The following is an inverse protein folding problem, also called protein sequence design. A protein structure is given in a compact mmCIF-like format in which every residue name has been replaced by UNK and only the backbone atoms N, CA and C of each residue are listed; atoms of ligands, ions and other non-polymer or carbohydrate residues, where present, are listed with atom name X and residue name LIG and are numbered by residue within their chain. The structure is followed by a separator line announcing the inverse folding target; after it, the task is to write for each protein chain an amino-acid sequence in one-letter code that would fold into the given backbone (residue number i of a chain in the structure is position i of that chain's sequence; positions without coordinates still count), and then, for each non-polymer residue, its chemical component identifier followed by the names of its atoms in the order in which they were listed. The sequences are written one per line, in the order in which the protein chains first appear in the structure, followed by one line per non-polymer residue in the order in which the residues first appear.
data_IF_983268273293
#
_entry.id   IF_983268273293
#
_cell.length_a   1.000
_cell.length_b   1.000
_cell.length_c   1.000
_cell.angle_alpha   90.00
_cell.angle_beta   90.00
_cell.angle_gamma   90.00
#
_symmetry.space_group_name_H-M   'P 1'
#
loop_
_entity.id
_entity.type
_entity.pdbx_description
1 polymer ?
#
# COMPACT_ATOMS: atom_id res chain seq x y z
N UNK A 1 -1.22 -16.54 -18.06
CA UNK A 1 -0.18 -16.12 -18.67
C UNK A 1 -0.72 -14.78 -18.70
N UNK A 2 -0.30 -13.96 -17.94
CA UNK A 2 -0.15 -12.23 -17.54
C UNK A 2 1.40 -12.08 -19.14
N UNK A 3 1.04 -10.69 -19.71
CA UNK A 3 1.38 -10.30 -20.09
C UNK A 3 2.91 -9.57 -19.73
N UNK A 4 4.00 -9.40 -19.85
CA UNK A 4 5.13 -8.96 -19.34
C UNK A 4 4.85 -7.50 -19.66
N UNK A 5 5.01 -6.58 -18.70
CA UNK A 5 4.59 -5.06 -18.21
C UNK A 5 5.51 -4.76 -19.85
N UNK A 6 4.56 -3.52 -20.42
CA UNK A 6 5.59 -2.71 -21.46
C UNK A 6 6.84 -1.85 -21.21
N UNK A 7 7.36 -1.52 -22.01
CA UNK A 7 8.32 -0.94 -21.62
C UNK A 7 8.29 0.70 -20.63
N UNK A 8 7.16 0.99 -21.24
CA UNK A 8 7.08 2.38 -20.73
C UNK A 8 6.14 2.22 -19.17
N UNK A 9 6.05 1.02 -19.04
CA UNK A 9 5.85 0.82 -17.31
C UNK A 9 6.85 0.82 -16.67
N UNK A 10 7.55 0.19 -17.18
CA UNK A 10 8.74 -0.27 -16.37
C UNK A 10 9.50 1.24 -15.98
N UNK A 11 9.41 2.25 -16.65
CA UNK A 11 10.00 3.79 -16.10
C UNK A 11 8.32 4.18 -15.64
N UNK A 12 7.59 3.92 -15.28
CA UNK A 12 6.48 4.57 -13.97
C UNK A 12 6.69 4.15 -12.46
N UNK A 13 7.31 2.67 -12.70
CA UNK A 13 7.75 2.40 -10.91
C UNK A 13 8.85 2.14 -10.32
N UNK A 14 9.19 2.24 -9.25
CA UNK A 14 10.48 2.78 -8.55
C UNK A 14 9.90 1.96 -7.02
N UNK A 15 10.66 0.95 -6.80
CA UNK A 15 10.42 -0.21 -5.77
C UNK A 15 11.99 0.04 -4.82
N UNK A 16 12.32 0.77 -3.75
CA UNK A 16 12.81 1.26 -2.92
C UNK A 16 12.71 -0.39 -1.96
N UNK A 17 13.74 -1.03 -2.15
CA UNK A 17 14.09 -2.14 -0.79
C UNK A 17 14.68 -1.66 0.52
N UNK A 18 13.82 -1.27 1.57
CA UNK A 18 14.74 -0.73 2.97
C UNK A 18 15.29 -1.98 3.72
N UNK A 19 16.85 -1.30 4.12
CA UNK A 19 17.31 -1.83 5.01
C UNK A 19 16.94 -2.20 6.05
N UNK A 20 16.35 -3.90 6.26
CA UNK A 20 15.40 -4.22 7.06
C UNK A 20 14.14 -4.71 6.67
N UNK A 21 14.19 -4.35 5.28
CA UNK A 21 12.69 -5.01 4.74
C UNK A 21 12.69 -6.52 3.81
N UNK A 22 14.08 -7.08 4.63
CA UNK A 22 13.08 -8.60 4.72
C UNK A 22 12.46 -9.02 5.99
N UNK A 23 12.18 -9.56 6.27
CA UNK A 23 12.64 -10.52 8.30
C UNK A 23 13.80 -9.70 9.05
N UNK A 24 13.70 -8.34 8.73
CA UNK A 24 15.15 -8.05 8.86
C UNK A 24 15.27 -6.73 10.08
N UNK A 25 14.15 -6.27 10.73
CA UNK A 25 14.41 -6.41 12.09
C UNK A 25 15.36 -7.42 12.70
N UNK A 26 15.87 -7.16 13.95
CA UNK A 26 16.51 -8.59 14.67
C UNK A 26 14.78 -9.59 14.84
N UNK A 27 14.92 -10.25 14.02
CA UNK A 27 13.91 -11.32 14.12
C UNK A 27 14.20 -12.31 15.19
N UNK A 28 15.25 -12.40 15.30
CA UNK A 28 15.91 -13.49 16.44
C UNK A 28 15.73 -12.56 17.81
N UNK A 29 15.84 -11.61 17.76
CA UNK A 29 15.52 -10.53 18.92
C UNK A 29 14.44 -10.25 19.38
N UNK A 30 13.52 -10.18 18.11
CA UNK A 30 11.75 -10.32 18.34
C UNK A 30 11.08 -11.48 18.93
N UNK A 31 11.83 -12.72 18.28
CA UNK A 31 11.56 -13.90 18.63
C UNK A 31 11.98 -14.35 20.30
N UNK A 32 13.01 -13.78 20.31
CA UNK A 32 13.97 -14.22 21.42
C UNK A 32 13.43 -13.65 22.94
N UNK A 33 12.99 -12.11 22.47
CA UNK A 33 11.92 -11.59 23.76
C UNK A 33 11.03 -11.72 23.61
N UNK A 34 9.85 -12.12 22.82
CA UNK A 34 8.73 -12.84 22.61
C UNK A 34 8.08 -13.95 23.24
N UNK A 35 9.36 -14.87 23.19
CA UNK A 35 9.29 -16.34 23.55
C UNK A 35 9.86 -16.18 25.38
N UNK A 36 10.82 -15.24 25.45
CA UNK A 36 11.06 -15.05 27.19
C UNK A 36 10.64 -14.41 27.46
N UNK A 37 9.20 -13.58 27.27
CA UNK A 37 8.19 -12.78 28.31
C UNK A 37 7.36 -13.82 28.78
N UNK A 38 6.90 -13.17 30.22
CA UNK A 38 5.57 -13.62 30.29
C UNK A 38 4.31 -12.68 30.71
N UNK A 39 3.11 -12.80 29.81
CA UNK A 39 3.03 -13.80 28.58
C UNK A 39 3.73 -13.83 27.70
N UNK A 40 4.34 -14.77 26.82
CA UNK A 40 4.72 -14.81 25.58
C UNK A 40 3.65 -14.44 24.61
N UNK A 41 4.67 -13.78 23.69
CA UNK A 41 3.83 -12.84 22.45
C UNK A 41 4.89 -13.21 21.05
N UNK A 42 4.45 -13.03 19.92
CA UNK A 42 5.50 -12.97 18.75
C UNK A 42 4.61 -11.64 17.98
N UNK A 43 5.46 -10.71 17.43
CA UNK A 43 5.06 -9.91 16.34
C UNK A 43 3.99 -9.94 15.34
N UNK A 44 2.77 -9.36 15.32
CA UNK A 44 1.82 -9.81 13.93
C UNK A 44 2.63 -9.83 12.65
N UNK A 45 3.47 -8.79 12.46
CA UNK A 45 4.19 -8.62 11.32
C UNK A 45 4.65 -9.99 10.49
N UNK A 46 5.39 -10.91 11.33
CA UNK A 46 5.40 -12.54 11.15
C UNK A 46 4.46 -13.02 10.41
N UNK A 47 3.16 -13.29 10.39
CA UNK A 47 1.80 -13.77 9.90
C UNK A 47 1.51 -13.14 8.29
N UNK A 48 2.57 -11.93 7.49
CA UNK A 48 3.08 -11.68 6.81
C UNK A 48 4.25 -12.19 5.68
N UNK A 49 4.39 -13.79 5.72
CA UNK A 49 5.21 -13.86 4.87
C UNK A 49 4.33 -14.32 3.74
N UNK A 50 5.05 -15.02 2.16
CA UNK A 50 4.13 -15.55 1.35
C UNK A 50 3.00 -15.98 1.12
N UNK A 51 3.09 -17.21 2.26
CA UNK A 51 2.07 -17.97 2.47
C UNK A 51 0.84 -17.37 3.34
N UNK A 52 1.49 -16.71 4.48
CA UNK A 52 0.43 -15.69 5.40
C UNK A 52 -0.07 -14.95 5.06
N UNK A 53 0.73 -13.75 3.57
CA UNK A 53 -0.52 -12.81 2.81
C UNK A 53 -1.44 -13.42 2.16
N UNK A 54 -1.03 -14.47 1.45
CA UNK A 54 -2.32 -15.14 0.37
C UNK A 54 -3.17 -15.95 1.52
N UNK A 55 -3.22 -16.58 2.48
CA UNK A 55 -3.99 -16.55 3.89
C UNK A 55 -4.99 -15.39 4.30
N UNK A 56 -4.13 -14.21 4.60
CA UNK A 56 -4.87 -13.16 4.46
C UNK A 56 -5.70 -12.37 3.54
N UNK A 57 -5.35 -12.42 2.01
CA UNK A 57 -6.55 -12.49 0.65
C UNK A 57 -7.83 -13.42 1.25
N UNK A 58 -7.83 -14.64 1.29
CA UNK A 58 -8.03 -15.64 1.95
C UNK A 58 -9.45 -15.50 2.59
N UNK A 59 -8.62 -15.03 3.94
CA UNK A 59 -9.90 -13.96 4.94
C UNK A 59 -10.68 -12.96 4.67
N UNK A 60 -9.86 -12.09 3.93
CA UNK A 60 -10.85 -11.12 3.33
C UNK A 60 -11.92 -11.39 2.56
N UNK A 61 -11.81 -13.00 2.12
CA UNK A 61 -13.61 -13.35 1.23
C UNK A 61 -14.44 -14.15 1.97
N UNK A 62 -13.71 -13.97 3.66
CA UNK A 62 -15.14 -14.88 4.40
C UNK A 62 -16.02 -13.97 4.60
N UNK A 63 -16.97 -14.90 4.61
CA UNK A 63 -18.22 -14.20 5.38
C UNK A 63 -18.01 -13.43 6.42
N UNK A 64 -17.89 -13.76 7.30
CA UNK A 64 -17.59 -13.30 8.87
C UNK A 64 -16.85 -12.08 8.84
N UNK A 65 -15.76 -11.94 7.74
CA UNK A 65 -14.47 -10.83 7.95
C UNK A 65 -15.31 -9.90 6.77
N UNK A 66 -15.69 -8.77 7.29
CA UNK A 66 -16.72 -8.15 6.52
C UNK A 66 -15.84 -7.04 6.51
N UNK A 67 -14.69 -6.84 6.92
CA UNK A 67 -14.01 -5.00 7.24
C UNK A 67 -13.36 -4.41 5.55
N UNK A 68 -13.20 -5.76 4.88
CA UNK A 68 -12.53 -5.92 3.09
C UNK A 68 -13.65 -4.79 2.61
N UNK A 69 -14.97 -5.76 2.86
CA UNK A 69 -16.36 -5.60 2.44
C UNK A 69 -16.93 -3.72 2.65
N UNK A 70 -17.38 -3.90 4.05
CA UNK A 70 -17.35 -2.19 4.33
C UNK A 70 -16.17 -0.97 4.03
N UNK A 71 -14.94 -1.23 4.02
CA UNK A 71 -13.97 -0.55 2.95
C UNK A 71 -13.80 -0.02 2.04
N UNK A 72 -14.82 -1.39 1.05
CA UNK A 72 -14.53 -1.35 -0.19
C UNK A 72 -15.96 -0.85 -0.89
N UNK A 73 -17.13 -0.78 0.14
CA UNK A 73 -18.30 0.01 0.30
C UNK A 73 -18.21 1.58 0.83
N UNK A 74 -17.49 1.93 1.53
CA UNK A 74 -17.02 3.11 1.98
C UNK A 74 -16.58 4.05 0.82
N UNK A 75 -15.45 3.32 -0.03
CA UNK A 75 -14.48 3.74 -1.12
C UNK A 75 -15.73 4.15 -2.63
N UNK A 76 -16.34 2.85 -2.57
CA UNK A 76 -17.15 3.04 -3.61
C UNK A 76 -18.66 4.14 -3.85
N UNK A 77 -18.78 4.54 -2.43
CA UNK A 77 -20.03 5.71 -2.24
C UNK A 77 -18.79 6.88 -1.57
N UNK A 78 -17.96 7.08 -1.86
CA UNK A 78 -17.52 8.22 -0.63
C UNK A 78 -15.93 8.66 -1.69
N UNK A 79 -15.41 7.80 -2.22
CA UNK A 79 -14.33 8.13 -2.75
C UNK A 79 -14.40 10.21 -3.46
N UNK A 80 -15.18 10.30 -4.24
CA UNK A 80 -14.86 12.00 -4.93
C UNK A 80 -15.03 12.75 -3.46
N UNK A 81 -16.14 12.64 -2.80
CA UNK A 81 -16.27 13.00 -1.62
C UNK A 81 -15.22 13.89 -0.54
N UNK A 82 -14.11 12.29 -0.41
CA UNK A 82 -12.62 12.36 0.32
C UNK A 82 -11.56 12.78 -1.02
N UNK A 83 -11.29 12.58 -1.55
CA UNK A 83 -10.82 13.31 -3.15
C UNK A 83 -10.93 15.08 -2.62
N UNK A 84 -12.50 15.34 -3.00
CA UNK A 84 -12.51 16.84 -3.22
C UNK A 84 -12.10 17.58 -1.47
N UNK A 85 -12.97 16.84 -0.50
CA UNK A 85 -12.04 17.45 0.79
C UNK A 85 -10.69 17.58 0.91
N UNK A 86 -9.85 16.44 1.23
CA UNK A 86 -8.62 16.37 0.95
C UNK A 86 -7.76 17.23 -0.33
N UNK A 87 -8.17 17.73 -1.43
CA UNK A 87 -7.66 18.15 -2.01
C UNK A 87 -7.87 19.64 -1.90
N UNK A 88 -9.08 20.25 -1.18
CA UNK A 88 -9.40 21.46 -1.15
C UNK A 88 -8.77 23.06 -2.31
N UNK A 89 -8.68 22.16 -3.18
CA UNK A 89 -8.45 22.61 -4.62
C UNK A 89 -6.77 22.92 -4.74
N UNK A 90 -5.92 21.88 -4.02
CA UNK A 90 -5.05 21.53 -4.72
C UNK A 90 -4.79 20.43 -5.13
N UNK A 91 -3.89 19.97 -5.90
CA UNK A 91 -3.28 18.92 -6.17
C UNK A 91 -2.88 17.56 -4.62
N UNK A 92 -3.28 15.92 -5.00
CA UNK A 92 -2.81 15.52 -4.20
C UNK A 92 -1.80 14.29 -4.98
N UNK A 93 -0.70 13.56 -3.60
CA UNK A 93 -0.22 12.54 -3.67
C UNK A 93 -1.06 11.80 -3.15
N UNK A 94 -1.31 10.45 -3.10
CA UNK A 94 -1.37 9.58 -2.72
C UNK A 94 -0.77 8.80 -1.98
N UNK A 95 -1.04 8.33 -0.66
CA UNK A 95 -0.11 7.30 -0.13
C UNK A 95 -0.91 6.22 0.42
N UNK A 96 -0.33 5.14 0.91
CA UNK A 96 -1.20 4.12 1.29
C UNK A 96 0.21 3.24 2.24
N UNK A 97 -0.04 3.14 3.51
CA UNK A 97 0.49 2.56 4.24
C UNK A 97 -0.14 0.34 4.42
N UNK A 98 0.73 0.11 4.26
CA UNK A 98 0.17 -1.80 4.61
C UNK A 98 -0.79 -1.34 3.05
N UNK A 99 -0.19 -1.09 2.19
CA UNK A 99 -1.06 -1.36 0.50
C UNK A 99 -1.82 -2.71 0.03
N UNK A 100 -0.63 -3.98 0.94
CA UNK A 100 -1.47 -5.25 0.43
C UNK A 100 -1.43 -5.77 -1.02
N UNK A 101 -3.03 -5.90 -1.30
CA UNK A 101 -2.89 -6.17 -3.12
C UNK A 101 -3.36 -4.68 -4.05
N UNK A 102 -3.55 -3.49 -3.13
CA UNK A 102 -4.44 -2.24 -3.76
C UNK A 102 -5.50 -2.30 -4.41
N UNK A 103 -6.39 -3.11 -4.22
CA UNK A 103 -7.65 -3.28 -4.92
C UNK A 103 -8.73 -2.04 -4.11
N UNK A 104 -8.51 -1.59 -3.16
CA UNK A 104 -9.47 -0.51 -2.64
C UNK A 104 -8.65 0.86 -3.28
N UNK A 105 -7.38 0.92 -3.44
CA UNK A 105 -6.78 2.34 -3.72
C UNK A 105 -7.20 2.33 -4.95
N UNK A 106 -7.58 1.48 -6.21
CA UNK A 106 -7.63 2.12 -7.33
C UNK A 106 -9.06 2.83 -7.67
N UNK A 107 -10.13 2.89 -6.55
CA UNK A 107 -11.09 3.56 -6.19
C UNK A 107 -10.80 5.18 -6.42
N UNK A 108 -9.76 5.18 -5.05
CA UNK A 108 -9.58 6.83 -4.84
C UNK A 108 -8.32 7.61 -5.85
N UNK A 109 -7.62 6.32 -6.57
CA UNK A 109 -7.10 6.45 -7.57
C UNK A 109 -7.67 7.37 -8.83
N UNK A 110 -8.93 6.25 -9.30
CA UNK A 110 -9.73 6.73 -10.56
C UNK A 110 -10.08 8.22 -10.42
N UNK A 111 -11.02 8.33 -9.04
CA UNK A 111 -11.02 9.82 -8.30
C UNK A 111 -10.40 10.81 -8.71
N UNK A 112 -8.86 10.42 -8.39
CA UNK A 112 -8.09 11.54 -8.38
C UNK A 112 -7.62 11.63 -9.48
N UNK A 113 -7.38 10.49 -10.30
CA UNK A 113 -7.65 11.11 -11.83
C UNK A 113 -8.64 11.74 -12.80
N UNK A 114 -9.43 12.00 -12.14
CA UNK A 114 -10.71 12.67 -13.09
C UNK A 114 -10.36 14.11 -12.52
N UNK A 115 -9.53 14.52 -11.32
CA UNK A 115 -9.30 15.49 -11.08
C UNK A 115 -8.39 16.28 -11.00
N UNK A 116 -7.69 15.93 -11.50
CA UNK A 116 -5.95 15.71 -11.64
C UNK A 116 -5.31 15.34 -12.96
N UNK A 117 -4.20 15.92 -13.87
CA UNK A 117 -4.16 15.15 -14.86
C UNK A 117 -2.76 14.34 -14.80
N UNK A 118 -2.15 14.21 -13.63
CA UNK A 118 -1.30 13.56 -13.08
C UNK A 118 -1.65 12.71 -11.51
N UNK A 119 -1.17 11.41 -11.29
CA UNK A 119 -0.87 11.17 -9.71
C UNK A 119 0.13 10.35 -9.68
N UNK A 120 0.53 10.75 -8.50
CA UNK A 120 2.26 10.02 -7.73
C UNK A 120 1.26 9.31 -6.26
N UNK A 121 1.51 8.20 -6.74
CA UNK A 121 1.51 7.07 -5.42
C UNK A 121 2.19 6.42 -4.91
N UNK A 122 2.43 6.52 -3.58
CA UNK A 122 3.72 5.91 -2.72
C UNK A 122 2.80 5.18 -1.84
N UNK A 123 3.76 3.87 -2.16
CA UNK A 123 2.88 2.81 -1.18
C UNK A 123 4.43 1.74 -0.39
N UNK A 124 3.54 1.49 1.07
CA UNK A 124 4.40 1.02 2.09
C UNK A 124 3.59 -0.77 2.17
N UNK A 125 4.97 -1.32 1.89
CA UNK A 125 4.30 -3.03 2.29
C UNK A 125 5.85 -3.48 3.14
N UNK A 126 5.59 -4.55 3.68
CA UNK A 126 6.57 -5.27 4.16
C UNK A 126 6.98 -6.94 3.31
N UNK A 127 5.85 -6.60 2.11
CA UNK A 127 5.41 -7.90 0.99
C UNK A 127 6.53 -6.95 -0.62
N UNK A 128 7.28 -7.12 -0.89
CA UNK A 128 8.01 -6.90 -2.23
C UNK A 128 6.81 -7.51 -3.14
N UNK A 129 6.24 -8.87 -2.95
CA UNK A 129 5.70 -9.45 -4.33
C UNK A 129 4.14 -8.36 -3.87
N UNK A 130 3.72 -8.77 -2.56
CA UNK A 130 2.60 -7.32 -2.75
C UNK A 130 2.43 -5.98 -4.25
N UNK A 131 3.61 -5.26 -3.39
CA UNK A 131 3.46 -3.72 -3.80
C UNK A 131 3.85 -4.13 -5.43
N UNK A 132 4.77 -5.42 -5.88
CA UNK A 132 5.01 -5.30 -7.47
C UNK A 132 3.61 -5.45 -7.95
N UNK A 133 2.68 -6.35 -7.53
CA UNK A 133 0.95 -6.90 -7.94
C UNK A 133 0.26 -6.31 -8.31
N UNK A 134 0.27 -5.58 -7.48
CA UNK A 134 -0.37 -4.01 -7.20
C UNK A 134 -0.17 -2.95 -7.64
N UNK A 135 1.13 -2.35 -7.63
CA UNK A 135 1.14 -1.27 -8.79
C UNK A 135 1.32 -1.83 -10.09
N UNK A 136 1.16 -2.70 -10.39
CA UNK A 136 1.59 -3.50 -11.90
C UNK A 136 -0.13 -2.96 -12.66
N UNK A 137 -0.88 -3.75 -11.79
CA UNK A 137 -2.44 -3.87 -11.65
C UNK A 137 -2.84 -2.49 -11.77
N UNK A 138 -2.60 -1.36 -11.34
CA UNK A 138 -2.39 0.02 -11.10
C UNK A 138 -2.60 0.81 -12.41
N UNK A 139 -0.79 0.34 -12.79
CA UNK A 139 -0.39 1.01 -14.01
C UNK A 139 -0.58 0.54 -15.03
N UNK A 140 -1.37 -0.59 -15.29
CA UNK A 140 -1.94 -1.14 -16.46
C UNK A 140 -3.08 -0.01 -16.38
N UNK A 141 -3.96 0.24 -16.26
CA UNK A 141 -4.74 0.86 -15.82
C UNK A 141 -5.31 2.38 -15.98
N UNK A 142 -3.94 3.03 -15.17
CA UNK A 142 -4.05 4.49 -15.03
C UNK A 142 -2.39 4.67 -15.85
N UNK A 143 -2.93 5.33 -16.82
CA UNK A 143 -1.20 6.03 -17.49
C UNK A 143 -1.26 6.94 -17.71
N UNK A 144 -1.68 7.93 -16.61
CA UNK A 144 -1.27 8.95 -15.68
C UNK A 144 -0.51 8.96 -14.37
N UNK A 145 -0.50 7.70 -13.84
CA UNK A 145 0.19 7.11 -12.59
C UNK A 145 1.42 6.76 -13.02
N UNK A 146 1.98 7.29 -11.61
CA UNK A 146 3.34 6.57 -11.26
C UNK A 146 3.28 6.15 -9.73
N UNK A 147 4.45 5.09 -9.58
CA UNK A 147 4.20 4.30 -8.25
C UNK A 147 5.67 4.47 -7.85
N UNK A 148 6.07 5.21 -6.43
CA UNK A 148 7.13 4.62 -5.51
C UNK A 148 6.56 3.94 -4.34
N UNK A 149 7.15 2.72 -4.52
CA UNK A 149 7.16 1.87 -3.30
C UNK A 149 8.29 1.49 -2.60
N UNK A 150 7.97 1.49 -1.14
CA UNK A 150 8.75 0.90 -0.01
C UNK A 150 8.60 -0.23 0.66
N UNK A 151 9.09 -1.41 0.03
CA UNK A 151 9.10 -2.56 0.62
C UNK A 151 10.19 -2.53 2.07
N UNK A 152 9.26 -2.47 3.34
CA UNK A 152 9.84 -2.26 4.39
C UNK A 152 8.74 -2.35 5.83
N UNK A 153 9.40 -1.95 7.19
CA UNK A 153 8.34 -1.51 8.02
C UNK A 153 8.05 -0.35 7.79
N UNK A 154 7.21 0.44 8.80
CA UNK A 154 6.48 1.83 8.89
C UNK A 154 7.96 2.67 9.11
N UNK A 155 8.51 2.54 10.37
CA UNK A 155 9.53 3.26 10.82
C UNK A 155 10.63 3.16 9.95
N UNK A 156 10.83 2.49 8.65
CA UNK A 156 12.17 3.05 7.87
C UNK A 156 11.48 3.62 6.58
N UNK A 157 10.35 3.40 6.44
CA UNK A 157 9.31 3.66 5.49
C UNK A 157 9.29 5.62 5.63
N UNK A 158 8.60 5.60 6.49
CA UNK A 158 8.11 6.84 6.82
C UNK A 158 8.81 8.25 6.68
N UNK A 159 9.84 8.17 7.08
CA UNK A 159 11.18 9.09 7.01
C UNK A 159 10.51 9.59 5.36
N UNK A 160 10.70 9.04 4.12
CA UNK A 160 10.95 8.87 2.80
C UNK A 160 10.25 9.04 2.40
N UNK A 161 8.37 9.14 2.39
CA UNK A 161 8.04 9.26 1.77
C UNK A 161 7.63 10.46 1.48
N UNK A 162 7.72 11.63 2.32
CA UNK A 162 7.64 13.13 2.06
C UNK A 162 8.82 13.53 0.52
N UNK A 163 9.85 12.82 0.28
CA UNK A 163 10.73 12.58 -0.71
C UNK A 163 9.76 12.59 -2.42
N UNK A 164 9.08 12.03 -1.94
CA UNK A 164 8.07 12.05 -3.34
C UNK A 164 6.83 13.19 -3.73
N UNK A 165 6.74 13.81 -2.36
CA UNK A 165 5.65 14.95 -2.37
C UNK A 165 5.73 16.13 -3.60
N UNK A 166 5.10 15.66 -4.93
CA UNK A 166 4.83 17.37 -4.81
C UNK A 166 4.61 18.63 -5.14
N UNK A 167 5.75 19.80 -5.41
CA UNK A 167 5.74 21.05 -4.59
C UNK A 167 4.09 21.15 -4.41
N UNK A 168 3.96 22.39 -3.63
CA UNK A 168 2.73 22.52 -3.51
C UNK A 168 1.46 21.79 -3.94
N UNK A 169 1.60 20.66 -3.59
CA UNK A 169 0.26 19.16 -3.32
C UNK A 169 0.29 19.62 -2.22
N UNK A 170 -0.91 18.39 -1.46
CA UNK A 170 -1.17 17.90 -0.06
C UNK A 170 -0.83 16.31 -0.52
N UNK A 171 -0.58 15.90 0.80
CA UNK A 171 -0.66 14.58 0.43
C UNK A 171 -2.17 13.71 1.34
N UNK A 172 -2.71 12.71 0.62
CA UNK A 172 -3.92 11.95 0.88
C UNK A 172 -3.30 10.51 1.77
N UNK A 173 -3.05 10.50 2.60
CA UNK A 173 -2.61 9.29 3.64
C UNK A 173 -3.81 8.40 3.94
N UNK A 174 -3.86 6.94 3.25
CA UNK A 174 -4.83 5.75 3.70
C UNK A 174 -3.53 5.02 4.32
N UNK A 175 -5.15 4.62 5.48
CA UNK A 175 -4.12 3.67 6.41
C UNK A 175 -5.55 3.12 6.80
N UNK A 176 -4.79 1.85 6.25
CA UNK A 176 -6.40 0.81 6.03
C UNK A 176 -6.64 0.19 6.68
N UNK A 177 -7.78 -0.91 7.47
CA UNK A 177 -7.54 -2.04 8.70
C UNK A 177 -7.56 -3.19 7.67
N UNK A 178 -7.73 -3.40 6.49
CA UNK A 178 -7.90 -4.84 5.82
C UNK A 178 -7.15 -4.88 4.25
N UNK A 179 -6.14 -5.02 4.51
CA UNK A 179 -5.04 -4.39 3.26
C UNK A 179 -4.69 -6.02 2.80
#
# INVERSE_FOLDING_TARGET
MQRPPSKEASERITIHRLEGAGAGGDFAGDVRRGLTATPKFLLPKYFYDELGSQLFDAICLLPEYYLTRAESEIFARHADEIVELAARGKQLTLVELGSGSATKTRRIAESLLRTQSRLSYVSVDISPAALEAGANALLREFPALRVTAYAGDYDDALPRLSENFEPDSRALVLFLGSN
#
